data_IF_028026008226
#
_entry.id   IF_028026008226
#
_cell.length_a   1.000
_cell.length_b   1.000
_cell.length_c   1.000
_cell.angle_alpha   90.00
_cell.angle_beta   90.00
_cell.angle_gamma   90.00
#
_symmetry.space_group_name_H-M   'P 1'
#
loop_
_entity.id
_entity.type
_entity.pdbx_description
1 polymer ?
#
# COMPACT_ATOMS: atom_id res chain seq x y z
N UNK A 1 3.54 -21.91 35.11
CA UNK A 1 4.82 -21.76 34.63
C UNK A 1 5.56 -23.15 33.75
N UNK A 2 5.36 -24.49 34.33
CA UNK A 2 5.95 -25.70 34.05
C UNK A 2 5.11 -26.20 32.75
N UNK A 3 3.77 -26.15 32.38
CA UNK A 3 3.40 -27.00 31.42
C UNK A 3 3.39 -26.09 30.25
N UNK A 4 3.67 -24.82 30.40
CA UNK A 4 4.22 -23.50 28.97
C UNK A 4 5.39 -24.15 28.06
N UNK A 5 6.37 -24.68 28.74
CA UNK A 5 7.10 -24.61 27.97
C UNK A 5 7.17 -26.52 27.84
N UNK A 6 6.45 -27.31 28.28
CA UNK A 6 6.37 -28.78 27.70
C UNK A 6 5.59 -28.58 26.60
N UNK A 7 4.29 -27.52 26.28
CA UNK A 7 3.83 -27.35 25.35
C UNK A 7 4.50 -26.81 24.47
N UNK A 8 5.31 -25.51 24.80
CA UNK A 8 6.23 -25.22 23.55
C UNK A 8 6.90 -25.79 22.71
N UNK A 9 7.90 -26.83 23.50
CA UNK A 9 8.42 -27.92 22.85
C UNK A 9 7.71 -29.05 21.82
N UNK A 10 6.71 -29.27 22.09
CA UNK A 10 5.66 -30.14 21.78
C UNK A 10 5.44 -29.40 19.89
N UNK A 11 4.96 -27.98 19.99
CA UNK A 11 4.80 -27.44 18.80
C UNK A 11 5.82 -27.21 18.09
N UNK A 12 7.53 -27.27 18.74
CA UNK A 12 8.29 -27.33 18.21
C UNK A 12 8.49 -28.37 17.65
N UNK A 13 8.05 -29.76 17.72
CA UNK A 13 7.77 -31.04 17.01
C UNK A 13 6.87 -31.00 16.16
N UNK A 14 5.84 -30.60 15.85
CA UNK A 14 4.63 -30.49 15.18
C UNK A 14 5.14 -29.61 14.07
N UNK A 15 5.36 -28.14 14.17
CA UNK A 15 6.13 -27.31 12.96
C UNK A 15 7.17 -27.93 12.33
N UNK A 16 7.86 -28.09 12.92
CA UNK A 16 9.16 -29.57 11.80
C UNK A 16 8.77 -30.71 11.20
N UNK A 17 8.17 -31.01 12.32
CA UNK A 17 7.61 -32.35 11.13
C UNK A 17 6.54 -31.78 10.26
N UNK A 18 5.75 -30.87 10.12
CA UNK A 18 5.01 -30.27 9.30
C UNK A 18 5.57 -29.81 7.84
N UNK A 19 6.62 -29.01 8.43
CA UNK A 19 7.72 -28.35 7.53
C UNK A 19 8.68 -29.26 6.69
N UNK A 20 8.73 -30.54 7.27
CA UNK A 20 9.41 -31.54 6.63
C UNK A 20 8.79 -32.40 6.12
N UNK A 21 7.03 -32.96 6.11
CA UNK A 21 6.12 -33.60 5.41
C UNK A 21 5.92 -32.66 4.10
N UNK A 22 5.76 -31.08 4.04
CA UNK A 22 5.64 -29.89 3.14
C UNK A 22 6.48 -30.07 1.92
N UNK A 23 8.11 -30.65 1.95
CA UNK A 23 9.18 -30.55 1.27
C UNK A 23 9.18 -31.53 0.74
N UNK A 24 8.84 -32.46 1.53
CA UNK A 24 9.04 -34.13 0.93
C UNK A 24 8.55 -34.74 -0.46
N UNK A 25 7.05 -33.92 -0.12
CA UNK A 25 6.00 -33.57 -0.83
C UNK A 25 6.24 -32.49 -2.33
N UNK A 26 7.02 -32.01 -2.46
CA UNK A 26 7.15 -30.82 -3.76
C UNK A 26 8.02 -31.23 -4.76
N UNK A 27 7.15 -32.47 -5.27
CA UNK A 27 8.17 -32.67 -6.43
C UNK A 27 8.00 -32.02 -8.18
N UNK A 28 9.23 -30.68 -7.54
CA UNK A 28 8.84 -29.77 -8.97
C UNK A 28 10.38 -28.86 -9.06
N UNK A 29 11.08 -29.59 -9.79
CA UNK A 29 12.25 -28.96 -10.94
C UNK A 29 12.40 -26.99 -10.18
N UNK A 30 14.19 -27.02 -9.88
CA UNK A 30 15.09 -26.36 -9.90
C UNK A 30 15.46 -26.01 -8.99
N UNK A 31 16.92 -26.38 -8.42
CA UNK A 31 17.79 -25.89 -7.50
C UNK A 31 17.86 -26.10 -5.97
N UNK A 32 18.33 -27.81 -6.44
CA UNK A 32 18.70 -28.11 -4.74
C UNK A 32 19.82 -27.27 -4.55
N UNK A 33 18.87 -26.50 -3.42
CA UNK A 33 19.42 -25.99 -2.10
C UNK A 33 19.53 -27.19 -1.21
N UNK A 34 21.21 -27.16 -0.72
CA UNK A 34 21.25 -28.25 -0.17
C UNK A 34 20.85 -28.19 1.41
N UNK A 35 19.84 -28.80 2.28
CA UNK A 35 18.49 -28.79 2.86
C UNK A 35 19.50 -28.84 4.22
N UNK A 36 20.55 -29.32 4.18
CA UNK A 36 21.28 -29.76 5.42
C UNK A 36 21.96 -27.94 5.58
N UNK A 37 22.54 -27.36 4.77
CA UNK A 37 22.60 -25.97 4.84
C UNK A 37 21.65 -24.79 5.35
N UNK A 38 20.43 -25.63 5.42
CA UNK A 38 19.44 -24.43 5.30
C UNK A 38 18.92 -25.08 7.05
N UNK A 39 19.03 -26.04 7.62
CA UNK A 39 18.86 -26.80 8.63
C UNK A 39 19.81 -26.40 9.77
N UNK A 40 20.81 -26.29 9.42
CA UNK A 40 22.39 -25.84 9.68
C UNK A 40 22.26 -24.95 10.50
N UNK A 41 22.00 -23.42 9.34
CA UNK A 41 21.39 -22.35 9.44
C UNK A 41 20.53 -21.82 10.41
N UNK A 42 19.33 -23.03 10.65
CA UNK A 42 18.33 -22.88 11.69
C UNK A 42 18.55 -23.38 13.15
N UNK A 43 19.78 -24.52 13.11
CA UNK A 43 20.32 -25.06 14.59
C UNK A 43 21.19 -24.07 15.34
N UNK A 44 22.08 -23.60 14.08
CA UNK A 44 23.34 -22.81 14.80
C UNK A 44 22.44 -21.21 14.59
N UNK A 45 21.69 -20.32 14.10
CA UNK A 45 21.16 -19.77 14.35
C UNK A 45 21.32 -19.55 16.18
N UNK A 46 21.45 -18.85 16.33
CA UNK A 46 22.16 -18.31 18.20
C UNK A 46 20.43 -17.75 18.51
N UNK A 47 19.36 -17.93 18.38
CA UNK A 47 18.32 -17.63 18.75
C UNK A 47 18.64 -17.05 20.52
N UNK A 48 19.32 -15.95 20.79
CA UNK A 48 18.64 -15.63 22.31
C UNK A 48 17.10 -14.95 22.39
N UNK A 49 16.86 -15.61 23.26
CA UNK A 49 15.54 -14.53 23.35
C UNK A 49 15.77 -13.37 23.72
N UNK A 50 15.27 -12.12 22.76
CA UNK A 50 15.21 -10.98 22.71
C UNK A 50 14.27 -10.86 23.53
N UNK A 51 14.23 -10.74 25.10
CA UNK A 51 13.24 -10.19 25.86
C UNK A 51 12.85 -8.88 25.03
N UNK A 52 11.56 -8.79 24.88
CA UNK A 52 10.74 -7.94 24.08
C UNK A 52 10.88 -6.37 24.95
N UNK A 53 11.22 -6.87 26.26
CA UNK A 53 10.92 -5.79 27.27
C UNK A 53 12.14 -4.87 27.42
N UNK A 54 13.30 -5.30 26.84
CA UNK A 54 14.61 -4.49 26.49
C UNK A 54 14.85 -3.96 25.64
N UNK A 55 14.08 -3.76 24.59
CA UNK A 55 14.74 -3.51 23.01
C UNK A 55 13.76 -2.65 21.99
N UNK A 56 12.06 -2.53 22.79
CA UNK A 56 11.37 -1.49 22.94
C UNK A 56 11.81 -0.22 24.12
N UNK A 57 12.28 0.70 23.38
CA UNK A 57 12.70 2.06 24.41
C UNK A 57 11.90 1.69 25.82
N UNK A 58 12.67 1.51 26.46
CA UNK A 58 12.48 1.68 28.23
C UNK A 58 11.31 2.10 28.40
N UNK A 59 10.23 1.59 28.85
CA UNK A 59 8.90 2.67 29.10
C UNK A 59 9.32 3.54 30.18
N UNK A 60 10.67 4.33 30.19
CA UNK A 60 11.29 5.56 31.08
C UNK A 60 10.18 6.96 31.11
N UNK A 61 10.12 7.17 31.94
CA UNK A 61 9.24 8.91 32.37
C UNK A 61 9.60 9.67 31.39
N UNK A 62 10.65 9.57 30.56
CA UNK A 62 11.20 10.69 29.41
C UNK A 62 10.13 11.06 28.54
N UNK A 63 8.51 10.31 28.68
CA UNK A 63 8.14 10.67 27.64
C UNK A 63 7.49 12.29 28.08
N UNK A 64 7.59 12.56 29.10
CA UNK A 64 7.44 14.03 29.50
C UNK A 64 8.45 15.04 29.33
N UNK A 65 9.43 14.43 27.98
CA UNK A 65 10.58 15.46 27.72
C UNK A 65 10.52 15.07 26.31
N UNK A 66 10.44 14.37 25.84
CA UNK A 66 10.04 14.00 24.65
C UNK A 66 9.00 14.91 23.92
N UNK A 67 8.81 16.38 23.78
CA UNK A 67 8.35 16.98 22.97
C UNK A 67 8.37 16.57 21.69
N UNK A 68 7.87 16.05 21.23
CA UNK A 68 7.85 15.79 19.90
C UNK A 68 7.89 16.99 19.37
N UNK A 69 8.36 17.60 18.40
CA UNK A 69 8.19 19.10 18.44
C UNK A 69 7.28 19.49 17.38
N UNK A 70 6.74 20.51 17.48
CA UNK A 70 5.70 21.31 16.84
C UNK A 70 5.71 20.94 15.26
N UNK A 71 5.33 19.49 14.67
CA UNK A 71 5.44 19.52 13.23
C UNK A 71 4.21 20.54 12.73
N UNK A 72 4.90 21.34 12.44
CA UNK A 72 4.15 22.71 11.67
C UNK A 72 4.04 22.31 10.01
N UNK A 73 3.01 21.62 10.02
CA UNK A 73 2.45 21.05 8.33
C UNK A 73 2.22 22.34 7.93
N UNK A 74 2.88 22.65 6.48
CA UNK A 74 1.95 23.89 5.96
C UNK A 74 0.72 23.75 5.61
N UNK A 75 -0.55 24.34 6.61
CA UNK A 75 -1.55 24.73 5.94
C UNK A 75 -1.92 25.85 5.33
N UNK A 76 -1.23 25.32 3.23
CA UNK A 76 -1.46 26.51 2.53
C UNK A 76 -3.10 25.59 1.96
N UNK A 77 -3.82 26.51 1.22
CA UNK A 77 -4.81 25.44 1.01
C UNK A 77 -4.91 25.59 -0.35
N UNK A 78 -3.38 25.96 -0.77
CA UNK A 78 -3.76 25.94 -2.18
C UNK A 78 -3.32 24.76 -2.61
N UNK A 79 -4.05 24.06 -3.90
CA UNK A 79 -3.75 22.74 -4.79
C UNK A 79 -3.66 23.06 -6.47
N UNK A 80 -3.43 22.06 -7.41
CA UNK A 80 -2.11 20.85 -6.14
C UNK A 80 -1.01 21.49 -5.50
N UNK A 81 -0.54 20.51 -5.11
CA UNK A 81 0.99 20.53 -4.42
C UNK A 81 1.24 19.48 -4.02
N UNK A 82 0.80 18.31 -4.19
CA UNK A 82 1.78 16.77 -3.73
C UNK A 82 2.99 16.86 -4.20
N UNK A 83 2.88 16.80 -5.70
CA UNK A 83 3.20 16.41 -7.06
C UNK A 83 3.99 17.39 -7.77
N UNK A 84 3.38 18.77 -8.27
CA UNK A 84 3.42 19.62 -8.56
C UNK A 84 2.76 20.63 -8.02
N UNK A 85 3.03 22.18 -8.90
CA UNK A 85 2.28 23.29 -8.54
C UNK A 85 1.23 23.63 -9.61
N UNK A 86 -0.03 24.44 -9.42
CA UNK A 86 -0.86 25.24 -10.32
C UNK A 86 -0.30 25.35 -11.49
N UNK A 87 0.73 26.09 -11.21
CA UNK A 87 2.09 26.95 -11.95
C UNK A 87 2.32 26.14 -12.84
N UNK A 88 2.26 25.05 -12.64
CA UNK A 88 3.43 24.16 -14.10
C UNK A 88 2.47 23.34 -14.67
N UNK A 89 1.34 23.93 -15.14
CA UNK A 89 0.22 23.66 -16.01
C UNK A 89 1.28 23.51 -17.30
N UNK A 90 1.44 24.76 -18.04
CA UNK A 90 2.15 24.81 -19.32
C UNK A 90 3.56 23.98 -19.44
N UNK A 91 4.21 23.65 -18.67
CA UNK A 91 4.88 22.93 -18.46
C UNK A 91 5.40 21.14 -18.80
N UNK A 92 3.72 20.85 -17.71
CA UNK A 92 3.56 19.77 -18.13
C UNK A 92 2.66 19.25 -19.33
N UNK A 93 1.86 20.33 -19.81
CA UNK A 93 1.17 20.15 -20.95
C UNK A 93 2.24 19.78 -22.06
N UNK A 94 3.37 20.78 -22.08
CA UNK A 94 4.56 20.65 -23.30
C UNK A 94 5.07 18.98 -23.41
N UNK A 95 5.74 19.13 -21.96
CA UNK A 95 6.44 17.66 -21.67
C UNK A 95 5.47 16.16 -22.26
N UNK A 96 3.89 16.11 -21.62
CA UNK A 96 3.93 15.18 -22.27
C UNK A 96 3.61 14.58 -23.79
N UNK A 97 3.71 16.16 -24.42
CA UNK A 97 3.94 15.51 -25.96
C UNK A 97 5.14 15.05 -26.10
N UNK A 98 6.19 14.80 -25.24
CA UNK A 98 7.84 14.66 -25.93
C UNK A 98 7.78 12.84 -25.27
N UNK A 99 8.71 12.02 -26.19
CA UNK A 99 9.12 10.84 -25.53
C UNK A 99 9.72 10.97 -24.41
N UNK A 100 9.80 9.98 -23.03
CA UNK A 100 8.67 8.55 -22.81
C UNK A 100 7.13 9.23 -22.03
N UNK A 101 6.90 10.50 -22.38
CA UNK A 101 6.31 10.86 -21.37
C UNK A 101 4.88 11.49 -22.16
N UNK A 102 5.15 10.85 -23.46
CA UNK A 102 3.85 10.71 -24.37
C UNK A 102 3.24 9.09 -24.36
N UNK A 103 4.27 7.93 -24.30
CA UNK A 103 3.35 6.78 -23.98
C UNK A 103 3.04 6.28 -22.21
N UNK A 104 3.61 7.01 -21.43
CA UNK A 104 2.85 7.02 -20.27
C UNK A 104 1.23 8.12 -20.19
N UNK A 105 1.10 9.37 -20.87
CA UNK A 105 -0.19 10.10 -20.90
C UNK A 105 -0.79 9.55 -21.82
N UNK A 106 -0.69 8.88 -23.22
CA UNK A 106 -1.67 8.18 -23.66
C UNK A 106 -1.99 6.83 -22.81
N UNK A 107 -1.23 6.37 -22.14
CA UNK A 107 -2.18 5.17 -21.27
C UNK A 107 -2.58 5.91 -20.08
N UNK A 108 -2.40 6.78 -19.39
CA UNK A 108 -3.36 7.28 -18.21
C UNK A 108 -4.51 8.50 -19.20
N UNK A 109 -4.71 8.56 -19.93
CA UNK A 109 -5.57 9.25 -20.75
C UNK A 109 -6.45 8.31 -21.23
N UNK A 110 -5.84 7.28 -21.69
CA UNK A 110 -6.70 6.08 -21.72
C UNK A 110 -7.92 5.51 -20.78
N UNK A 111 -7.05 4.96 -19.56
CA UNK A 111 -7.84 4.82 -18.60
C UNK A 111 -8.97 5.90 -17.72
N UNK A 112 -8.41 7.11 -18.50
CA UNK A 112 -9.66 8.48 -18.18
C UNK A 112 -11.06 8.13 -19.16
N UNK A 113 -10.77 7.62 -20.02
CA UNK A 113 -11.93 7.67 -21.23
C UNK A 113 -12.29 6.46 -20.50
N UNK A 114 -11.78 5.27 -20.30
CA UNK A 114 -12.05 4.21 -19.71
C UNK A 114 -13.01 4.47 -18.43
N UNK A 115 -13.36 5.35 -18.04
CA UNK A 115 -13.69 5.55 -16.62
C UNK A 115 -14.96 6.35 -16.95
N UNK A 116 -14.78 7.52 -17.96
CA UNK A 116 -15.88 7.95 -18.79
C UNK A 116 -17.03 7.04 -18.85
N UNK A 117 -17.19 5.68 -19.44
CA UNK A 117 -18.20 4.16 -19.62
C UNK A 117 -18.36 3.64 -18.42
N UNK A 118 -17.51 3.80 -16.75
CA UNK A 118 -17.53 3.40 -15.69
C UNK A 118 -18.24 3.81 -15.10
N UNK A 119 -19.37 2.80 -14.35
CA UNK A 119 -19.97 3.36 -12.96
C UNK A 119 -19.05 3.33 -11.74
N UNK A 120 -18.66 4.64 -11.22
CA UNK A 120 -17.32 4.25 -10.76
C UNK A 120 -17.93 4.56 -8.96
N UNK A 121 -19.23 4.55 -8.61
CA UNK A 121 -20.20 4.51 -7.83
C UNK A 121 -20.52 2.78 -7.35
N UNK A 122 -20.38 2.19 -8.09
CA UNK A 122 -20.74 0.73 -8.19
C UNK A 122 -19.91 -0.30 -7.26
N UNK A 123 -20.86 -0.48 -5.99
CA UNK A 123 -20.04 -1.35 -4.86
C UNK A 123 -19.35 -2.93 -5.39
N UNK A 124 -19.18 -3.17 -6.65
CA UNK A 124 -18.44 -3.95 -6.83
C UNK A 124 -17.08 -4.10 -7.55
N UNK A 125 -17.50 -2.54 -7.62
CA UNK A 125 -15.80 -1.95 -8.37
C UNK A 125 -14.74 -2.24 -7.64
N UNK A 126 -13.87 -2.76 -7.46
CA UNK A 126 -12.62 -2.70 -6.69
C UNK A 126 -11.73 -1.91 -6.45
N UNK A 127 -11.56 -1.39 -5.32
CA UNK A 127 -11.27 -0.34 -4.82
C UNK A 127 -10.13 0.48 -5.65
N UNK A 128 -9.01 -0.61 -6.08
CA UNK A 128 -7.51 -0.25 -6.51
C UNK A 128 -8.67 0.10 -7.94
N UNK A 129 -8.86 -0.17 -8.71
CA UNK A 129 -9.29 0.05 -10.07
C UNK A 129 -10.22 1.87 -10.00
N UNK A 130 -11.24 1.71 -8.77
CA UNK A 130 -11.76 3.10 -7.87
C UNK A 130 -10.66 4.43 -8.35
N UNK A 131 -9.47 4.17 -7.49
CA UNK A 131 -8.60 5.18 -7.21
C UNK A 131 -7.98 5.45 -8.55
N UNK A 132 -7.41 4.41 -9.67
CA UNK A 132 -6.50 4.79 -10.45
C UNK A 132 -7.60 5.36 -11.27
N UNK A 133 -8.53 4.97 -11.75
CA UNK A 133 -9.60 6.17 -12.19
C UNK A 133 -9.71 7.47 -11.93
N UNK A 134 -9.68 7.53 -10.75
CA UNK A 134 -10.06 8.99 -9.88
C UNK A 134 -8.56 9.90 -10.49
N UNK A 135 -7.08 9.17 -10.26
CA UNK A 135 -6.16 9.79 -10.42
C UNK A 135 -5.67 10.47 -11.76
N UNK A 136 -6.45 9.16 -12.54
CA UNK A 136 -6.56 9.36 -14.19
C UNK A 136 -7.07 10.46 -14.39
N UNK A 137 -8.76 10.34 -14.33
CA UNK A 137 -9.60 11.60 -14.52
C UNK A 137 -9.03 13.07 -14.18
N UNK A 138 -8.64 12.98 -12.93
CA UNK A 138 -8.33 13.81 -12.03
C UNK A 138 -6.59 14.72 -13.03
N UNK A 139 -5.91 14.05 -12.96
CA UNK A 139 -4.80 14.55 -14.23
C UNK A 139 -4.86 14.78 -15.54
N UNK A 140 -6.15 14.14 -15.94
CA UNK A 140 -6.63 14.81 -17.69
C UNK A 140 -7.52 15.59 -17.66
N UNK A 141 -8.21 15.92 -16.61
CA UNK A 141 -8.99 17.31 -16.20
C UNK A 141 -8.21 18.48 -15.95
N UNK A 142 -6.61 18.34 -14.86
CA UNK A 142 -5.93 19.20 -14.78
C UNK A 142 -4.72 19.55 -16.16
N UNK A 143 -4.66 19.07 -17.00
CA UNK A 143 -4.39 18.99 -18.87
C UNK A 143 -4.71 19.45 -19.43
N UNK A 144 -6.05 18.82 -19.74
CA UNK A 144 -7.13 19.37 -21.00
C UNK A 144 -8.31 20.38 -20.76
N UNK A 145 -8.55 20.07 -19.40
CA UNK A 145 -9.60 21.45 -18.76
C UNK A 145 -10.53 20.61 -18.94
N UNK A 146 -11.35 19.33 -19.85
CA UNK A 146 -12.65 18.86 -19.82
C UNK A 146 -13.24 18.44 -18.35
N UNK A 147 -14.59 19.15 -18.22
CA UNK A 147 -15.03 19.19 -17.25
C UNK A 147 -15.86 17.63 -16.65
N UNK A 148 -15.72 16.88 -18.16
CA UNK A 148 -16.97 15.59 -17.40
C UNK A 148 -15.43 14.56 -16.71
N UNK A 149 -14.49 15.03 -16.60
CA UNK A 149 -13.16 13.96 -16.07
C UNK A 149 -13.18 14.60 -14.75
N UNK A 150 -13.61 15.61 -14.45
CA UNK A 150 -13.79 16.35 -12.88
C UNK A 150 -14.92 15.56 -12.75
N UNK A 151 -15.99 15.67 -12.92
CA UNK A 151 -16.63 15.20 -12.29
C UNK A 151 -16.91 13.50 -12.09
N UNK A 152 -16.08 12.72 -13.20
CA UNK A 152 -15.92 11.31 -12.75
C UNK A 152 -14.93 11.12 -11.95
N UNK A 153 -13.69 11.83 -11.49
CA UNK A 153 -12.32 11.92 -10.64
C UNK A 153 -13.59 12.25 -9.19
N UNK A 154 -14.39 13.26 -9.36
CA UNK A 154 -15.54 13.46 -7.44
C UNK A 154 -16.27 12.30 -7.45
N UNK A 155 -16.96 11.66 -8.68
CA UNK A 155 -17.51 10.57 -8.42
C UNK A 155 -17.19 9.52 -7.34
N UNK A 156 -15.41 9.29 -8.24
CA UNK A 156 -15.01 8.24 -7.59
C UNK A 156 -14.39 8.58 -6.32
N UNK A 157 -14.06 10.08 -5.68
CA UNK A 157 -13.75 10.03 -4.40
C UNK A 157 -14.75 10.45 -3.30
N UNK A 158 -15.99 10.38 -3.79
CA UNK A 158 -17.32 10.84 -2.67
C UNK A 158 -17.73 8.96 -2.51
N UNK A 159 -17.48 8.18 -3.59
CA UNK A 159 -17.82 6.86 -3.65
C UNK A 159 -16.82 5.95 -3.02
N UNK A 160 -15.69 6.18 -2.36
CA UNK A 160 -14.55 5.65 -1.66
C UNK A 160 -15.05 4.38 -0.72
N UNK A 161 -14.73 3.28 -0.93
CA UNK A 161 -15.23 1.95 0.28
C UNK A 161 -15.04 2.47 1.64
N UNK A 162 -15.62 2.56 2.28
CA UNK A 162 -15.24 2.33 4.13
C UNK A 162 -14.04 1.41 4.12
N UNK A 163 -13.19 2.04 4.76
CA UNK A 163 -11.68 0.72 5.70
C UNK A 163 -12.66 -0.23 6.28
N UNK A 164 -12.19 -1.51 5.60
CA UNK A 164 -12.25 -3.03 6.43
C UNK A 164 -11.86 -2.91 7.76
N UNK A 165 -12.31 -4.05 8.77
CA UNK A 165 -11.84 -3.74 9.79
C UNK A 165 -10.37 -4.85 10.00
N UNK A 166 -9.33 -4.27 10.61
CA UNK A 166 -8.10 -4.99 10.69
C UNK A 166 -8.72 -6.20 11.44
N UNK A 167 -8.16 -7.45 10.82
CA UNK A 167 -8.30 -8.89 11.31
C UNK A 167 -6.56 -9.67 11.44
N UNK A 168 -5.52 -8.83 11.31
CA UNK A 168 -4.26 -9.53 11.49
C UNK A 168 -3.44 -8.45 11.81
N UNK A 169 -2.16 -8.74 12.21
CA UNK A 169 -0.69 -7.55 12.25
C UNK A 169 -0.45 -7.16 10.36
N UNK A 170 -1.22 -7.69 9.83
CA UNK A 170 -1.03 -6.81 8.02
C UNK A 170 -2.14 -6.30 7.75
N UNK A 171 -3.12 -6.08 8.55
CA UNK A 171 -4.55 -5.07 8.19
C UNK A 171 -5.53 -6.06 8.03
N UNK A 172 -5.18 -7.44 7.51
CA UNK A 172 -6.40 -8.02 7.14
C UNK A 172 -6.33 -9.27 5.78
N UNK A 173 -7.53 -9.61 5.43
CA UNK A 173 -7.47 -10.58 4.57
C UNK A 173 -6.31 -9.72 3.65
N UNK A 174 -5.73 -11.07 2.75
CA UNK A 174 -4.47 -10.54 1.71
C UNK A 174 -5.29 -10.48 0.69
N UNK A 175 -4.62 -9.82 -0.67
CA UNK A 175 -5.91 -9.26 -1.87
C UNK A 175 -7.12 -8.87 -1.44
N UNK A 176 -7.82 -8.65 -0.49
CA UNK A 176 -8.75 -8.04 -0.40
C UNK A 176 -8.20 -6.61 -0.44
N UNK A 177 -8.16 -6.13 -1.35
CA UNK A 177 -7.87 -5.16 -2.01
C UNK A 177 -7.64 -3.24 -0.64
N UNK A 178 -8.68 -3.23 0.23
CA UNK A 178 -7.79 -2.11 1.53
C UNK A 178 -7.84 -3.07 2.50
N UNK A 179 -8.10 -4.26 2.32
CA UNK A 179 -7.72 -5.47 3.61
C UNK A 179 -6.41 -5.58 3.80
N UNK A 180 -5.70 -5.50 3.23
CA UNK A 180 -4.16 -5.25 3.72
C UNK A 180 -3.40 -4.20 3.52
N UNK A 181 -2.53 -3.71 4.26
CA UNK A 181 -1.84 -2.28 4.77
C UNK A 181 -0.96 -1.85 3.33
N UNK A 182 -0.27 -3.07 2.41
CA UNK A 182 -0.09 -2.98 1.54
C UNK A 182 -0.90 -2.50 0.47
N UNK A 183 -1.58 -3.22 -0.06
CA UNK A 183 -2.66 -2.90 -1.07
C UNK A 183 -3.59 -1.51 -0.55
N UNK A 184 -4.03 -1.34 0.58
CA UNK A 184 -4.51 -0.12 0.85
C UNK A 184 -3.50 1.24 0.75
N UNK A 185 -2.49 0.93 1.15
CA UNK A 185 -1.45 1.79 0.79
C UNK A 185 -1.13 2.05 -0.72
N UNK A 186 -1.38 1.46 -1.81
CA UNK A 186 -1.39 1.26 -2.88
C UNK A 186 -2.59 2.07 -3.77
N UNK A 187 -3.55 1.85 -2.87
CA UNK A 187 -5.01 2.36 -3.22
C UNK A 187 -4.89 3.96 -2.88
N UNK A 188 -4.37 4.29 -2.00
CA UNK A 188 -4.80 5.44 -1.13
C UNK A 188 -3.55 6.39 -1.68
N UNK A 189 -2.41 6.57 -2.41
CA UNK A 189 -1.78 7.05 -2.89
C UNK A 189 -2.54 7.18 -4.27
N UNK A 190 -3.54 6.90 -5.23
CA UNK A 190 -4.38 8.04 -6.59
C UNK A 190 -5.17 8.35 -5.48
N UNK A 191 -5.59 7.99 -4.73
CA UNK A 191 -6.74 9.20 -3.90
C UNK A 191 -6.38 10.53 -3.57
N UNK A 192 -5.38 10.52 -2.74
CA UNK A 192 -4.45 11.23 -2.39
C UNK A 192 -3.81 12.14 -3.36
N UNK A 193 -3.66 11.87 -4.80
CA UNK A 193 -3.04 13.11 -5.81
C UNK A 193 -4.50 13.16 -6.67
N UNK A 194 -5.29 12.51 -6.74
CA UNK A 194 -7.03 12.85 -7.26
C UNK A 194 -7.70 13.93 -6.55
N UNK A 195 -7.54 13.74 -5.17
CA UNK A 195 -7.94 14.71 -4.11
C UNK A 195 -7.37 16.40 -4.47
N UNK A 196 -6.12 16.19 -4.07
CA UNK A 196 -5.41 17.17 -4.37
C UNK A 196 -4.90 17.79 -5.76
N UNK A 197 -5.33 17.13 -6.81
CA UNK A 197 -5.92 17.88 -8.15
C UNK A 197 -7.45 18.82 -8.15
N UNK A 198 -8.08 18.16 -7.56
CA UNK A 198 -9.66 18.19 -7.51
C UNK A 198 -9.94 19.36 -6.63
N UNK A 199 -9.60 19.20 -5.58
CA UNK A 199 -9.26 20.35 -4.35
C UNK A 199 -9.28 21.62 -4.77
N UNK A 200 -9.18 22.52 -6.62
CA UNK A 200 -8.67 23.20 -6.49
C UNK A 200 -9.53 24.66 -7.38
#
# INVERSE_FOLDING_TARGET
MRDFVKDFVLLKGYIGAALTFTILFSSSSSGQIEIDNVLEGFIKADFRPVYLEDSFLPIDPLRSHLSLGEIRLPLSNEHPRLLFSRQRSAELQSRIRRRPYSVWWNTLKSRAQGALMTDLSASGLREFDRAVYAEACAFTYFIEGDGRYLQKAKEALLHISPAPHVVNLEGGKPGDTWGDFVSASETMLPYLVAYDIVAS
#
